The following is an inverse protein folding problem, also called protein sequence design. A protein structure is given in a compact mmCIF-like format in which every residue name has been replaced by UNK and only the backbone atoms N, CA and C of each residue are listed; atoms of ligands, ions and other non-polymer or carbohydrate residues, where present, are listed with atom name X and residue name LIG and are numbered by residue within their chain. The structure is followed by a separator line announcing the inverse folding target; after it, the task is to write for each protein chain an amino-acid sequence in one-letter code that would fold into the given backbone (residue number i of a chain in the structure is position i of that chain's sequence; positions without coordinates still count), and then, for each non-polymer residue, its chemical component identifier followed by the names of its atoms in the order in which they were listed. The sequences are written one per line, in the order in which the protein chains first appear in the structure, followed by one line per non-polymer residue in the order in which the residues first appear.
data_IF_494467432197
#
_entry.id   IF_494467432197
#
_cell.length_a   1.000
_cell.length_b   1.000
_cell.length_c   1.000
_cell.angle_alpha   90.00
_cell.angle_beta   90.00
_cell.angle_gamma   90.00
#
_symmetry.space_group_name_H-M   'P 1'
#
loop_
_entity.id
_entity.type
_entity.pdbx_description
1 polymer ?
#
# COMPACT_ATOMS: atom_id res chain seq x y z
N UNK A 1 -11.03 -5.15 -13.14
CA UNK A 1 -10.77 -5.72 -11.97
C UNK A 1 -9.61 -6.95 -11.87
N UNK A 2 -8.52 -6.59 -11.14
CA UNK A 2 -7.56 -7.51 -11.72
C UNK A 2 -6.44 -8.58 -9.81
N UNK A 3 -6.66 -9.51 -9.83
CA UNK A 3 -5.63 -10.28 -9.15
C UNK A 3 -4.72 -9.47 -8.47
N UNK A 4 -4.38 -9.41 -6.84
CA UNK A 4 -3.64 -8.61 -6.74
C UNK A 4 -2.31 -9.42 -5.67
N UNK A 5 -3.11 -10.39 -5.24
CA UNK A 5 -2.47 -11.36 -4.10
C UNK A 5 -3.56 -12.34 -3.79
N UNK A 6 -3.29 -13.73 -3.21
CA UNK A 6 -3.80 -14.84 -2.89
C UNK A 6 -3.75 -15.28 -1.67
N UNK A 7 -4.33 -15.84 -1.15
CA UNK A 7 -4.40 -16.43 0.05
C UNK A 7 -5.38 -17.59 0.46
N UNK A 8 -4.77 -18.75 0.74
CA UNK A 8 -6.48 -19.83 1.36
C UNK A 8 -7.03 -20.31 0.53
N UNK A 9 -6.35 -20.07 -0.75
CA UNK A 9 -7.81 -20.53 -2.00
C UNK A 9 -8.09 -19.23 -2.43
N UNK A 10 -8.11 -17.78 -1.87
CA UNK A 10 -9.00 -16.92 -2.11
C UNK A 10 -7.93 -15.99 -3.17
N UNK A 11 -8.41 -15.67 -4.10
CA UNK A 11 -7.50 -14.55 -5.05
C UNK A 11 -8.52 -12.87 -4.48
N UNK A 12 -7.27 -11.94 -3.88
CA UNK A 12 -7.97 -10.94 -3.83
C UNK A 12 -7.77 -9.90 -5.11
N UNK A 13 -9.14 -9.16 -5.13
CA UNK A 13 -8.99 -7.86 -6.52
C UNK A 13 -8.97 -6.85 -6.24
N UNK A 14 -7.91 -5.47 -7.24
CA UNK A 14 -8.25 -4.18 -6.93
C UNK A 14 -8.89 -3.60 -8.30
N UNK A 15 -8.94 -2.90 -8.35
CA UNK A 15 -9.65 -2.19 -9.55
C UNK A 15 -8.21 -1.92 -10.33
N UNK A 16 -8.53 -1.62 -11.97
CA UNK A 16 -7.19 -1.71 -12.48
C UNK A 16 -6.39 0.26 -12.06
N UNK A 17 -7.60 1.24 -12.23
CA UNK A 17 -7.61 2.82 -11.77
C UNK A 17 -7.03 2.96 -10.82
N UNK A 18 -7.09 1.92 -9.95
CA UNK A 18 -6.85 2.28 -8.30
C UNK A 18 -5.09 2.00 -7.88
N UNK A 19 -4.83 1.98 -6.96
CA UNK A 19 -3.51 1.49 -6.61
C UNK A 19 -3.72 1.14 -5.00
N UNK A 20 -2.29 0.31 -4.62
CA UNK A 20 -2.60 -0.82 -3.46
C UNK A 20 -0.93 -0.34 -2.57
N UNK A 21 -1.22 -0.92 -1.48
CA UNK A 21 0.01 -0.90 -0.40
C UNK A 21 -0.18 -2.16 0.14
N UNK A 22 1.03 -2.95 -0.01
CA UNK A 22 1.73 -3.97 1.32
C UNK A 22 2.08 -4.03 2.38
N UNK A 23 2.51 -2.46 2.45
CA UNK A 23 3.55 -1.90 3.55
C UNK A 23 3.26 -0.73 3.99
N UNK A 24 2.73 0.08 3.36
CA UNK A 24 2.56 1.54 3.73
C UNK A 24 1.78 1.59 4.94
N UNK A 25 2.12 1.35 6.10
CA UNK A 25 1.22 1.20 7.15
C UNK A 25 2.14 1.00 8.45
N UNK A 26 2.03 1.60 9.70
CA UNK A 26 2.79 1.19 10.86
C UNK A 26 2.31 -0.19 11.65
N UNK A 27 1.21 -0.73 11.11
CA UNK A 27 0.29 -1.63 11.90
C UNK A 27 0.97 -3.21 11.10
N UNK A 28 1.22 -4.20 12.73
CA UNK A 28 1.43 -5.28 12.18
C UNK A 28 1.02 -5.86 11.44
N UNK A 29 -0.27 -6.06 10.62
CA UNK A 29 -0.41 -7.12 9.59
C UNK A 29 0.51 -6.85 8.37
N UNK A 30 0.84 -5.11 8.26
CA UNK A 30 1.51 -4.65 6.99
C UNK A 30 3.18 -5.26 6.82
N UNK A 31 3.89 -5.50 8.02
CA UNK A 31 4.58 -5.73 8.37
C UNK A 31 4.93 -7.40 8.45
N UNK A 32 4.16 -8.13 8.04
CA UNK A 32 3.88 -9.55 8.12
C UNK A 32 3.21 -10.00 6.83
N UNK A 33 3.22 -9.41 6.10
CA UNK A 33 2.24 -8.97 4.33
C UNK A 33 1.48 -9.80 4.79
N UNK A 34 0.31 -9.50 6.10
CA UNK A 34 -1.01 -10.41 5.86
C UNK A 34 -1.85 -9.33 6.10
N UNK A 35 -2.02 -8.38 5.28
CA UNK A 35 -2.66 -7.14 4.62
C UNK A 35 -2.29 -6.16 3.45
N UNK A 36 -3.31 -5.92 3.27
CA UNK A 36 -3.04 -4.88 1.69
C UNK A 36 -4.41 -4.01 1.88
N UNK A 37 -4.21 -2.80 1.64
CA UNK A 37 -4.70 -1.22 1.79
C UNK A 37 -4.67 -1.10 0.30
N UNK A 38 -6.36 -1.61 -0.45
CA UNK A 38 -6.62 -1.09 -1.42
C UNK A 38 -7.09 0.67 -1.88
N UNK A 39 -6.81 0.71 -2.37
CA UNK A 39 -7.06 2.64 -2.73
C UNK A 39 -7.98 2.83 -4.41
N UNK A 40 -9.26 3.45 -3.58
CA UNK A 40 -9.61 3.96 -4.99
C UNK A 40 -8.92 4.71 -6.14
N UNK A 41 -9.26 5.23 -7.30
CA UNK A 41 -8.74 5.99 -8.02
C UNK A 41 -8.76 7.56 -6.77
N UNK A 42 -7.21 8.16 -7.38
CA UNK A 42 -7.12 9.30 -6.44
C UNK A 42 -8.58 10.33 -6.26
N UNK A 43 -9.07 10.52 -5.03
CA UNK A 43 -10.11 11.44 -5.29
C UNK A 43 -11.26 10.68 -4.90
N UNK A 44 -11.93 9.81 -5.30
CA UNK A 44 -12.71 8.47 -5.30
C UNK A 44 -12.84 8.18 -3.71
N UNK A 45 -14.33 7.73 -3.62
CA UNK A 45 -14.28 7.20 -1.89
C UNK A 45 -15.27 5.96 -2.04
N UNK A 46 -15.56 5.49 -3.10
CA UNK A 46 -16.00 4.01 -3.65
C UNK A 46 -15.24 2.87 -3.08
N UNK A 47 -15.67 2.14 -2.14
CA UNK A 47 -15.12 0.89 -1.52
C UNK A 47 -15.64 -0.23 -2.68
N UNK A 48 -15.28 -0.90 -3.41
CA UNK A 48 -15.38 -2.54 -4.53
C UNK A 48 -15.19 -3.56 -3.48
N UNK A 49 -15.95 -4.63 -3.54
CA UNK A 49 -15.91 -5.66 -3.24
C UNK A 49 -14.41 -6.43 -3.55
N UNK A 50 -13.33 -7.09 -2.93
CA UNK A 50 -12.05 -7.52 -3.20
C UNK A 50 -12.29 -9.27 -3.35
N UNK A 51 -13.36 -9.38 -2.87
CA UNK A 51 -13.57 -10.84 -3.48
C UNK A 51 -15.47 -11.04 -3.55
N UNK A 52 -15.65 -12.06 -3.87
CA UNK A 52 -16.75 -13.41 -4.07
C UNK A 52 -17.12 -13.88 -2.53
N UNK A 53 -18.43 -12.98 -2.38
CA UNK A 53 -19.05 -14.28 -0.83
C UNK A 53 -20.01 -13.29 -0.59
N UNK A 54 -20.73 -14.21 0.90
CA UNK A 54 -22.09 -13.63 1.69
C UNK A 54 -21.03 -12.64 2.48
N UNK A 55 -21.86 -11.62 3.00
CA UNK A 55 -21.60 -10.82 3.99
C UNK A 55 -22.05 -11.19 5.51
N UNK A 56 -21.42 -11.57 6.07
CA UNK A 56 -21.20 -11.91 7.90
C UNK A 56 -21.69 -11.40 8.35
N UNK A 57 -20.91 -9.94 8.19
CA UNK A 57 -20.81 -8.39 9.47
C UNK A 57 -20.46 -7.44 8.74
N UNK A 58 -21.75 -6.81 8.80
CA UNK A 58 -21.42 -4.71 8.10
C UNK A 58 -21.75 -4.29 9.24
N UNK A 59 -21.17 -3.43 9.81
CA UNK A 59 -21.47 -3.07 11.34
C UNK A 59 -20.20 -1.98 11.67
N UNK A 60 -20.47 -0.56 12.62
CA UNK A 60 -19.86 0.56 12.62
C UNK A 60 -19.00 -0.36 14.33
N UNK A 61 -17.59 -0.49 14.16
CA UNK A 61 -17.27 -0.35 15.50
C UNK A 61 -17.35 0.38 16.50
N UNK A 62 -17.61 -0.51 18.02
CA UNK A 62 -17.41 0.36 18.96
C UNK A 62 -16.92 0.98 19.54
N UNK A 63 -17.63 2.24 19.75
CA UNK A 63 -16.84 3.12 20.15
C UNK A 63 -15.74 3.93 19.76
N UNK A 64 -15.59 3.98 18.31
CA UNK A 64 -15.03 4.19 17.26
C UNK A 64 -15.37 4.84 15.76
N UNK A 65 -15.13 5.79 15.47
CA UNK A 65 -15.21 5.87 13.94
C UNK A 65 -15.15 5.50 12.69
N UNK A 66 -15.47 4.22 12.94
CA UNK A 66 -14.43 3.46 12.19
C UNK A 66 -15.74 2.01 11.63
N UNK A 67 -15.66 1.46 10.62
CA UNK A 67 -16.66 0.20 10.47
C UNK A 67 -15.44 -0.74 9.70
N UNK A 68 -16.23 -2.09 10.06
CA UNK A 68 -15.97 -3.45 9.69
C UNK A 68 -17.03 -4.33 8.69
N UNK A 69 -16.46 -4.77 7.49
CA UNK A 69 -17.14 -5.71 6.65
C UNK A 69 -16.67 -7.01 7.32
N UNK A 70 -17.34 -8.15 7.30
CA UNK A 70 -16.72 -9.32 7.01
C UNK A 70 -17.50 -10.09 5.85
N UNK A 71 -16.73 -10.68 4.63
CA UNK A 71 -17.09 -11.23 4.13
C UNK A 71 -16.57 -13.07 3.89
N UNK A 72 -17.40 -13.84 3.71
CA UNK A 72 -16.71 -14.68 3.67
C UNK A 72 -17.76 -15.72 2.89
N UNK A 73 -17.49 -17.66 3.05
CA UNK A 73 -18.23 -18.43 2.35
C UNK A 73 -18.60 -19.35 3.78
N UNK A 74 -19.64 -19.95 3.63
CA UNK A 74 -20.26 -20.90 4.49
C UNK A 74 -19.36 -22.12 4.98
N UNK A 75 -19.23 -22.49 3.31
CA UNK A 75 -18.39 -24.06 3.42
C UNK A 75 -16.59 -23.46 3.69
N UNK A 76 -16.23 -22.36 3.78
CA UNK A 76 -14.86 -21.80 4.55
C UNK A 76 -14.54 -21.49 5.78
N UNK A 77 -13.45 -22.60 6.30
CA UNK A 77 -12.71 -21.98 7.41
C UNK A 77 -12.21 -20.10 7.26
N UNK A 78 -12.54 -19.62 6.63
CA UNK A 78 -11.46 -18.24 6.27
C UNK A 78 -12.08 -17.56 5.59
N UNK A 79 -12.22 -16.16 6.26
CA UNK A 79 -13.25 -15.23 5.56
C UNK A 79 -12.08 -13.65 5.39
N UNK A 80 -12.83 -13.09 5.38
CA UNK A 80 -11.99 -11.41 4.51
C UNK A 80 -12.58 -10.57 5.17
N UNK A 81 -11.66 -9.52 6.33
CA UNK A 81 -12.18 -8.67 7.01
C UNK A 81 -11.65 -6.94 6.27
N UNK A 82 -12.62 -6.84 5.87
CA UNK A 82 -12.43 -5.32 5.30
C UNK A 82 -12.58 -4.22 6.76
N UNK A 83 -12.01 -3.03 6.44
CA UNK A 83 -12.29 -2.13 7.55
C UNK A 83 -12.02 -0.94 6.74
N UNK A 84 -12.42 0.45 7.09
CA UNK A 84 -11.87 1.83 6.62
C UNK A 84 -13.56 2.23 5.74
N UNK A 85 -14.50 1.23 5.31
CA UNK A 85 -15.50 1.48 4.36
C UNK A 85 -16.63 1.31 5.67
N UNK A 86 -17.71 2.97 5.44
CA UNK A 86 -18.97 3.01 5.84
C UNK A 86 -19.87 2.19 5.16
N UNK A 87 -20.29 0.58 5.58
CA UNK A 87 -21.06 -0.63 4.73
C UNK A 87 -22.27 0.37 4.23
N UNK A 88 -22.25 -0.04 2.87
CA UNK A 88 -23.95 -0.30 1.90
C UNK A 88 -24.40 -1.34 1.80
N UNK A 89 -24.33 -2.59 2.00
CA UNK A 89 -24.36 -4.17 2.07
C UNK A 89 -25.01 -4.23 3.52
N UNK A 90 -25.69 -5.30 3.82
CA UNK A 90 -26.25 -5.87 4.84
C UNK A 90 -25.75 -7.47 4.83
N UNK A 91 -26.05 -7.71 6.43
CA UNK A 91 -25.35 -9.30 6.59
C UNK A 91 -26.81 -10.25 5.53
N UNK A 92 -26.02 -11.15 4.81
CA UNK A 92 -26.72 -12.24 3.98
C UNK A 92 -26.56 -11.92 2.33
N UNK A 93 -26.05 -10.32 2.34
CA UNK A 93 -26.34 -9.97 1.05
C UNK A 93 -24.49 -10.77 0.05
N UNK A 94 -25.26 -11.16 -1.26
CA UNK A 94 -24.34 -11.70 -1.80
C UNK A 94 -23.47 -11.10 -2.91
N UNK A 95 -22.00 -10.98 -2.24
CA UNK A 95 -21.56 -9.81 -3.09
C UNK A 95 -20.20 -10.45 -4.64
N UNK A 96 -19.91 -9.63 -5.55
CA UNK A 96 -19.10 -10.24 -6.36
C UNK A 96 -18.07 -8.81 -6.10
N UNK A 97 -16.96 -9.42 -6.81
CA UNK A 97 -15.94 -9.06 -7.12
C UNK A 97 -15.88 -7.49 -8.39
N UNK A 98 -15.63 -6.22 -7.00
CA UNK A 98 -15.77 -5.36 -8.13
C UNK A 98 -17.64 -4.38 -7.93
N UNK A 99 -18.00 -5.32 -7.09
CA UNK A 99 -19.53 -4.64 -6.15
C UNK A 99 -19.14 -3.16 -5.56
N UNK A 100 -20.05 -2.59 -5.42
CA UNK A 100 -19.97 -1.55 -4.53
C UNK A 100 -20.35 -2.33 -3.02
N UNK A 101 -19.48 -1.94 -2.01
CA UNK A 101 -19.80 -2.97 -0.59
C UNK A 101 -20.29 -1.63 0.18
N UNK A 102 -19.86 -0.26 -0.35
CA UNK A 102 -19.98 1.08 0.64
C UNK A 102 -18.69 2.19 0.35
N UNK A 103 -18.63 2.88 1.21
CA UNK A 103 -17.71 4.39 0.82
C UNK A 103 -16.66 4.43 1.98
N UNK A 104 -15.28 4.68 1.16
CA UNK A 104 -14.21 4.95 2.26
C UNK A 104 -14.57 5.78 3.23
N UNK A 105 -14.32 5.66 4.27
CA UNK A 105 -13.78 6.62 4.99
C UNK A 105 -12.88 7.01 6.03
N UNK A 106 -12.83 8.12 6.54
CA UNK A 106 -11.65 8.78 6.68
C UNK A 106 -11.08 8.30 8.46
N UNK A 107 -10.55 7.36 8.62
CA UNK A 107 -10.52 6.21 10.20
C UNK A 107 -9.56 6.85 10.88
N UNK A 108 -10.50 6.91 12.40
CA UNK A 108 -9.57 7.83 13.15
C UNK A 108 -7.97 7.17 13.64
N UNK A 109 -7.72 5.79 12.66
CA UNK A 109 -6.55 5.47 12.95
C UNK A 109 -5.68 5.52 11.77
N UNK A 110 -5.94 6.45 11.36
CA UNK A 110 -5.42 7.33 9.93
C UNK A 110 -4.65 8.64 10.34
N UNK A 111 -3.50 8.33 10.29
CA UNK A 111 -2.17 9.80 10.13
C UNK A 111 -3.19 10.84 9.39
N UNK A 112 -2.68 12.47 9.44
CA UNK A 112 -3.12 13.45 8.81
C UNK A 112 -2.70 13.46 7.39
N UNK A 113 -2.01 12.14 6.77
CA UNK A 113 -1.56 12.19 5.51
C UNK A 113 -1.92 10.97 4.91
N UNK A 114 -2.56 10.28 5.55
CA UNK A 114 -3.15 8.77 5.20
C UNK A 114 -4.64 8.92 4.13
N UNK A 115 -4.50 8.80 3.09
CA UNK A 115 -5.83 8.49 2.11
C UNK A 115 -7.06 7.55 2.30
N UNK A 116 -7.65 7.88 1.74
CA UNK A 116 -8.97 6.76 2.25
C UNK A 116 -8.53 5.43 1.60
N UNK A 117 -9.03 4.00 2.05
CA UNK A 117 -8.40 3.07 1.32
C UNK A 117 -9.37 1.95 1.77
N UNK A 118 -9.59 0.83 1.75
CA UNK A 118 -9.99 -0.13 2.41
C UNK A 118 -8.67 -0.93 3.13
N UNK A 119 -8.86 -1.28 4.34
CA UNK A 119 -7.64 -2.60 4.60
C UNK A 119 -8.04 -4.10 4.69
N UNK A 120 -7.67 -4.93 3.71
CA UNK A 120 -8.16 -6.08 3.81
C UNK A 120 -7.06 -7.42 4.55
N UNK A 121 -7.78 -7.92 5.11
CA UNK A 121 -6.88 -9.38 5.89
C UNK A 121 -7.72 -10.70 5.35
N UNK A 122 -7.13 -12.02 5.06
CA UNK A 122 -7.71 -12.71 5.02
C UNK A 122 -7.56 -13.42 6.44
N UNK A 123 -8.55 -14.10 6.89
CA UNK A 123 -8.81 -14.39 8.25
C UNK A 123 -9.41 -16.03 8.66
N UNK A 124 -9.18 -16.54 9.61
CA UNK A 124 -9.70 -17.49 9.99
C UNK A 124 -10.70 -17.27 10.91
N UNK A 125 -12.36 -17.92 10.38
CA UNK A 125 -13.81 -17.50 10.70
C UNK A 125 -13.88 -16.82 12.10
N UNK A 126 -13.03 -17.62 13.06
CA UNK A 126 -13.55 -17.94 14.22
C UNK A 126 -12.06 -16.99 15.12
N UNK A 127 -11.86 -15.93 14.34
CA UNK A 127 -10.84 -14.95 14.79
C UNK A 127 -10.94 -13.58 13.70
N UNK A 128 -12.03 -13.27 13.49
CA UNK A 128 -12.58 -12.52 12.34
C UNK A 128 -11.95 -11.47 12.59
N UNK A 129 -12.18 -10.56 13.74
CA UNK A 129 -12.04 -9.18 13.90
C UNK A 129 -10.95 -8.97 15.12
N UNK A 130 -10.21 -9.58 15.41
CA UNK A 130 -8.70 -9.79 15.72
C UNK A 130 -8.30 -8.60 15.06
N UNK A 131 -7.11 -7.34 15.94
CA UNK A 131 -5.77 -6.86 14.94
C UNK A 131 -4.41 -7.51 14.50
N UNK A 132 -4.58 -8.66 15.15
CA UNK A 132 -3.67 -9.68 14.88
C UNK A 132 -3.90 -10.99 14.58
N UNK A 133 -3.17 -11.93 13.66
CA UNK A 133 -3.63 -13.64 12.96
C UNK A 133 -4.08 -13.34 12.19
N UNK A 134 -3.97 -12.38 11.44
CA UNK A 134 -4.55 -12.85 10.15
C UNK A 134 -3.32 -13.61 9.11
N UNK A 135 -3.95 -14.32 7.97
CA UNK A 135 -2.78 -14.87 7.00
C UNK A 135 -1.72 -14.00 6.31
N UNK A 136 -0.40 -14.88 5.59
CA UNK A 136 0.18 -13.64 5.26
C UNK A 136 -0.39 -14.08 3.68
N UNK A 137 -0.28 -12.78 2.96
CA UNK A 137 -1.04 -12.78 1.10
C UNK A 137 0.57 -13.37 0.44
N UNK A 138 0.16 -14.15 -0.41
CA UNK A 138 1.01 -14.15 -1.63
C UNK A 138 1.01 -13.32 -2.74
N UNK A 139 2.19 -12.87 -2.59
CA UNK A 139 2.25 -11.36 -3.79
C UNK A 139 2.29 -11.85 -5.33
N UNK A 140 2.24 -13.22 -5.27
CA UNK A 140 2.30 -13.30 -6.69
C UNK A 140 1.44 -12.98 -8.02
N UNK A 141 0.14 -13.12 -7.60
CA UNK A 141 -0.94 -12.49 -8.62
C UNK A 141 -0.14 -10.96 -9.32
N UNK A 142 0.37 -10.15 -8.34
CA UNK A 142 0.84 -8.61 -8.46
C UNK A 142 2.28 -8.73 -9.39
N UNK A 143 2.74 -9.38 -8.89
CA UNK A 143 4.71 -10.17 -9.39
C UNK A 143 4.38 -10.05 -10.51
N UNK A 144 3.49 -11.10 -11.16
CA UNK A 144 3.71 -11.29 -12.42
C UNK A 144 3.16 -10.54 -13.57
N UNK A 145 2.82 -9.71 -13.09
CA UNK A 145 2.15 -8.11 -13.76
C UNK A 145 3.20 -7.25 -14.32
N UNK A 146 4.04 -7.10 -13.24
CA UNK A 146 5.11 -5.79 -12.72
C UNK A 146 6.46 -6.12 -14.43
N UNK A 147 6.52 -5.26 -14.93
CA UNK A 147 7.16 -5.00 -16.02
C UNK A 147 8.50 -4.01 -15.10
N UNK A 148 9.75 -4.58 -14.73
CA UNK A 148 10.71 -3.97 -14.39
C UNK A 148 12.02 -3.72 -15.56
N UNK A 149 12.25 -3.99 -16.47
CA UNK A 149 12.34 -3.61 -17.61
C UNK A 149 11.98 -2.08 -18.40
N UNK A 150 12.07 -1.06 -17.07
CA UNK A 150 11.71 0.46 -17.61
C UNK A 150 12.53 1.30 -16.76
N UNK A 151 12.74 2.57 -17.70
CA UNK A 151 13.52 3.22 -17.93
C UNK A 151 13.07 4.34 -16.54
N UNK A 152 13.63 4.45 -15.25
CA UNK A 152 13.18 5.34 -14.05
C UNK A 152 13.29 6.93 -14.39
N UNK A 153 12.17 7.23 -13.88
CA UNK A 153 11.95 9.04 -13.35
C UNK A 153 13.19 9.21 -12.67
N UNK A 154 14.02 10.45 -13.20
CA UNK A 154 14.82 11.23 -12.16
C UNK A 154 14.54 13.04 -11.71
N UNK A 155 14.04 13.02 -12.82
CA UNK A 155 13.16 14.42 -12.18
C UNK A 155 11.42 14.13 -12.06
N UNK A 156 11.11 15.04 -11.32
CA UNK A 156 9.45 15.01 -10.39
C UNK A 156 9.34 16.64 -10.34
N UNK A 157 7.86 16.97 -10.85
CA UNK A 157 7.57 18.17 -10.40
C UNK A 157 6.35 17.93 -9.28
N UNK A 158 6.20 19.11 -8.36
CA UNK A 158 5.34 19.12 -7.63
C UNK A 158 3.97 19.31 -8.09
N UNK A 159 3.10 18.76 -8.74
CA UNK A 159 1.61 18.83 -8.92
C UNK A 159 0.13 18.93 -8.13
N UNK A 160 0.36 18.64 -6.71
CA UNK A 160 -0.83 19.13 -6.04
C UNK A 160 0.09 19.27 -4.76
N UNK A 161 -0.93 20.74 -4.12
CA UNK A 161 0.02 20.57 -2.93
C UNK A 161 -1.41 21.28 -2.12
N UNK A 162 -1.22 20.37 -0.37
CA UNK A 162 -2.62 20.47 0.22
C UNK A 162 -2.03 20.46 1.64
N UNK A 163 -3.15 20.50 2.67
CA UNK A 163 -2.18 20.85 3.96
C UNK A 163 -1.84 19.50 4.86
N UNK A 164 -1.81 18.30 3.81
CA UNK A 164 -1.33 17.08 3.96
C UNK A 164 -0.40 16.54 3.84
N UNK A 165 -0.16 16.61 2.67
CA UNK A 165 0.89 16.17 2.03
C UNK A 165 1.13 17.14 0.62
N UNK A 166 2.21 16.82 -0.52
CA UNK A 166 2.82 17.02 -1.39
C UNK A 166 2.67 16.11 -2.52
N UNK A 167 2.07 15.87 -3.82
CA UNK A 167 2.58 15.28 -5.11
C UNK A 167 3.09 15.35 -5.80
N UNK A 168 4.29 14.84 -5.83
CA UNK A 168 5.23 14.76 -7.06
C UNK A 168 5.08 13.96 -7.97
N UNK A 169 4.73 14.02 -9.09
CA UNK A 169 4.78 13.16 -10.46
C UNK A 169 6.20 13.47 -11.08
N UNK A 170 6.38 12.26 -11.94
CA UNK A 170 6.91 12.04 -12.44
C UNK A 170 7.17 13.00 -14.12
N UNK A 171 8.17 13.09 -14.72
CA UNK A 171 8.57 13.86 -15.75
C UNK A 171 8.49 12.73 -16.91
N UNK A 172 8.65 11.45 -16.83
CA UNK A 172 8.38 10.38 -17.48
C UNK A 172 7.07 9.36 -16.88
N UNK A 173 6.48 8.34 -17.95
CA UNK A 173 6.09 7.18 -17.40
C UNK A 173 6.32 6.15 -16.71
N UNK A 174 6.00 5.93 -15.70
CA UNK A 174 6.00 5.05 -14.80
C UNK A 174 4.91 3.50 -15.44
N UNK A 175 6.06 2.46 -14.80
CA UNK A 175 5.04 1.27 -15.52
C UNK A 175 3.67 0.89 -14.69
N UNK A 176 2.77 0.23 -15.31
CA UNK A 176 1.59 -0.27 -14.21
C UNK A 176 2.05 -1.33 -13.20
N UNK A 177 1.74 -0.79 -12.14
CA UNK A 177 1.59 -2.15 -10.91
C UNK A 177 3.23 -1.82 -10.40
N UNK A 178 3.85 -0.97 -11.09
CA UNK A 178 5.50 -0.37 -9.97
C UNK A 178 4.89 0.89 -9.34
N UNK A 179 6.16 1.18 -8.63
CA UNK A 179 5.90 2.57 -8.30
C UNK A 179 7.27 3.58 -9.51
N UNK A 180 7.22 4.59 -9.13
CA UNK A 180 8.34 5.59 -9.40
C UNK A 180 9.52 5.13 -9.28
N UNK A 181 10.43 4.58 -7.93
CA UNK A 181 11.38 4.92 -7.51
C UNK A 181 11.87 3.24 -7.32
N UNK A 182 12.97 2.91 -8.18
CA UNK A 182 13.91 2.46 -8.42
C UNK A 182 14.83 2.07 -6.96
N UNK A 183 15.19 0.60 -7.03
CA UNK A 183 16.59 0.26 -6.16
C UNK A 183 17.29 -0.08 -7.24
N UNK A 184 18.75 -0.02 -7.60
CA UNK A 184 19.43 -0.86 -8.82
C UNK A 184 20.52 -1.90 -7.72
N UNK A 185 20.17 -2.82 -7.98
CA UNK A 185 21.31 -4.15 -7.12
C UNK A 185 21.51 -5.17 -8.14
N UNK A 186 23.28 -4.94 -8.40
CA UNK A 186 24.10 -5.48 -9.38
C UNK A 186 23.30 -5.89 -11.02
N UNK A 187 22.74 -4.32 -11.00
CA UNK A 187 22.08 -3.94 -12.61
C UNK A 187 20.82 -4.40 -12.79
N UNK A 188 19.96 -5.17 -11.55
CA UNK A 188 18.32 -5.37 -11.67
C UNK A 188 17.62 -4.00 -10.85
N UNK A 189 17.48 -3.64 -11.70
CA UNK A 189 16.09 -2.57 -10.64
C UNK A 189 14.88 -3.66 -10.14
N UNK A 190 14.76 -2.80 -8.96
CA UNK A 190 13.66 -3.74 -7.74
C UNK A 190 12.87 -2.62 -7.00
N UNK A 191 11.44 -2.51 -7.30
CA UNK A 191 10.30 -1.39 -7.10
C UNK A 191 10.68 -1.27 -5.84
N UNK A 192 10.44 -0.17 -4.91
CA UNK A 192 10.38 0.68 -4.09
C UNK A 192 8.88 0.53 -3.76
N UNK A 193 8.48 0.32 -2.49
CA UNK A 193 7.31 0.58 -2.12
C UNK A 193 7.14 0.64 -0.47
N UNK A 194 5.82 1.50 0.47
CA UNK A 194 6.08 1.58 1.30
C UNK A 194 5.57 3.43 1.97
N UNK A 195 5.56 3.49 2.83
CA UNK A 195 5.90 4.34 4.31
C UNK A 195 7.94 4.98 4.37
N UNK A 196 8.12 5.40 3.43
CA UNK A 196 9.86 5.50 3.43
C UNK A 196 10.40 7.04 3.47
N UNK A 197 11.05 7.17 4.84
CA UNK A 197 11.29 6.20 5.99
C UNK A 197 10.30 6.53 7.58
N UNK A 198 9.07 7.05 6.62
CA UNK A 198 8.59 7.56 8.32
C UNK A 198 7.67 6.36 9.50
N UNK A 199 7.70 5.07 8.52
CA UNK A 199 6.77 4.06 9.27
C UNK A 199 8.22 3.33 9.43
N UNK A 200 9.11 3.22 9.27
CA UNK A 200 10.29 2.45 9.21
C UNK A 200 10.92 1.25 8.61
N UNK A 201 9.78 1.14 7.46
CA UNK A 201 9.71 -0.29 6.77
C UNK A 201 9.42 -0.05 5.38
N UNK A 202 9.14 -1.00 4.82
CA UNK A 202 8.99 -1.02 3.61
C UNK A 202 9.23 -2.33 2.51
N UNK A 203 8.73 -2.24 1.27
CA UNK A 203 8.50 -3.29 0.85
C UNK A 203 9.78 -3.42 -0.52
N UNK A 204 10.14 -4.29 -1.11
CA UNK A 204 10.95 -4.35 -2.35
C UNK A 204 10.53 -5.94 -3.32
N UNK A 205 10.16 -4.96 -4.79
CA UNK A 205 8.88 -5.91 -5.57
C UNK A 205 10.36 -6.32 -6.37
N UNK A 206 9.74 -7.54 -7.50
CA UNK A 206 10.60 -7.75 -8.46
C UNK A 206 11.51 -8.65 -8.14
N UNK A 207 11.78 -9.52 -7.15
CA UNK A 207 13.19 -9.93 -6.48
C UNK A 207 12.40 -11.59 -7.69
N UNK A 208 13.73 -12.03 -8.52
CA UNK A 208 13.18 -13.73 -8.69
C UNK A 208 13.43 -14.52 -7.71
N UNK A 209 12.73 -15.39 -7.52
CA UNK A 209 12.78 -16.47 -6.82
C UNK A 209 13.59 -17.42 -6.72
N UNK A 210 14.11 -17.78 -5.90
CA UNK A 210 15.38 -18.28 -5.49
C UNK A 210 16.43 -18.20 -5.73
N UNK A 211 16.61 -16.74 -5.45
CA UNK A 211 18.46 -16.01 -5.38
C UNK A 211 18.76 -15.97 -4.24
N UNK A 212 19.45 -16.64 -3.99
CA UNK A 212 20.15 -16.77 -2.51
C UNK A 212 20.85 -14.99 -2.30
N UNK A 213 20.41 -14.53 -1.19
CA UNK A 213 20.79 -12.76 -0.50
C UNK A 213 21.70 -12.31 0.21
N UNK A 214 22.63 -13.34 0.72
CA UNK A 214 23.50 -12.33 1.11
C UNK A 214 24.55 -11.51 0.55
N UNK A 215 23.84 -10.36 1.16
CA UNK A 215 24.26 -8.83 0.93
C UNK A 215 23.29 -7.99 -0.05
N UNK A 216 21.67 -7.65 0.51
CA UNK A 216 20.94 -6.69 0.79
C UNK A 216 21.05 -6.01 1.51
N UNK A 217 22.20 -5.74 2.98
CA UNK A 217 22.86 -5.17 3.88
C UNK A 217 23.64 -4.46 3.02
N UNK A 218 23.72 -3.13 3.67
CA UNK A 218 24.73 -1.90 2.59
C UNK A 218 24.19 -1.40 1.80
N UNK A 219 22.64 -0.96 1.45
CA UNK A 219 22.28 0.34 0.95
C UNK A 219 21.26 1.04 2.02
N UNK A 220 21.70 2.12 2.22
CA UNK A 220 20.73 3.22 3.21
C UNK A 220 20.44 3.12 4.54
N UNK A 221 21.22 1.49 4.68
CA UNK A 221 20.33 1.62 6.23
C UNK A 221 19.69 0.51 6.33
N UNK A 222 19.26 -0.14 5.17
CA UNK A 222 17.96 -1.44 5.05
C UNK A 222 17.98 -2.50 5.29
N UNK A 223 17.69 -2.95 6.43
CA UNK A 223 17.58 -4.96 6.98
C UNK A 223 17.00 -5.22 6.28
N UNK A 224 16.72 -6.53 5.80
CA UNK A 224 15.76 -7.72 5.09
C UNK A 224 15.22 -8.27 6.35
N UNK A 225 13.94 -8.21 6.35
CA UNK A 225 13.64 -8.87 7.81
C UNK A 225 13.16 -10.49 6.88
N UNK A 226 12.14 -9.90 6.45
CA UNK A 226 11.85 -11.82 5.04
C UNK A 226 11.88 -11.69 3.90
N UNK A 227 11.72 -12.87 3.04
CA UNK A 227 11.46 -12.47 1.65
C UNK A 227 10.43 -13.63 1.15
N UNK A 228 9.71 -13.70 0.48
CA UNK A 228 7.85 -14.17 0.15
C UNK A 228 8.11 -14.20 -1.31
N UNK A 229 8.12 -15.31 -2.18
CA UNK A 229 7.43 -15.01 -3.68
C UNK A 229 8.05 -13.80 -4.22
N UNK A 230 9.30 -12.97 -4.40
CA UNK A 230 9.81 -12.26 -4.98
C UNK A 230 9.37 -10.62 -4.33
N UNK A 231 8.45 -10.59 -3.14
CA UNK A 231 8.49 -9.62 -2.57
C UNK A 231 9.48 -10.28 -1.34
N UNK A 232 9.81 -8.89 -0.80
CA UNK A 232 11.13 -8.67 0.44
C UNK A 232 10.58 -7.50 1.22
N UNK A 233 10.56 -8.15 2.41
CA UNK A 233 10.21 -6.98 3.30
C UNK A 233 11.60 -6.39 4.48
N UNK A 234 11.40 -4.81 4.13
CA UNK A 234 12.91 -4.34 4.97
C UNK A 234 12.17 -3.61 6.02
N UNK A 235 13.36 -3.87 7.35
CA UNK A 235 13.33 -2.72 8.11
C UNK A 235 14.27 -1.48 7.49
N UNK A 236 14.39 -0.08 8.23
CA UNK A 236 14.85 0.97 7.83
C UNK A 236 14.58 1.92 9.09
N UNK A 237 16.34 2.38 9.97
CA UNK A 237 16.07 3.93 10.40
C UNK A 237 14.60 5.02 9.98
N UNK A 238 13.98 5.21 11.44
CA UNK A 238 13.12 6.71 10.21
C UNK A 238 13.70 7.33 10.37
N UNK A 239 13.99 8.45 9.31
CA UNK A 239 15.15 9.52 8.81
C UNK A 239 14.49 10.22 8.47
N UNK A 240 14.09 11.98 8.32
CA UNK A 240 13.89 12.87 7.83
C UNK A 240 14.74 12.92 6.78
N UNK A 241 13.92 13.58 5.64
CA UNK A 241 14.37 13.85 4.08
C UNK A 241 14.52 15.25 4.09
N UNK A 242 15.37 15.78 3.43
CA UNK A 242 15.87 17.62 2.97
C UNK A 242 15.60 17.18 1.75
N UNK A 243 14.00 17.86 1.03
CA UNK A 243 13.95 18.48 -0.45
C UNK A 243 14.30 19.83 -0.79
N UNK A 244 14.98 20.36 -1.26
CA UNK A 244 15.24 22.09 -1.28
C UNK A 244 15.37 22.87 -0.22
N UNK A 245 15.96 22.45 0.70
CA UNK A 245 16.03 22.91 1.88
C UNK A 245 15.40 22.34 3.90
N UNK A 246 14.40 21.69 3.12
CA UNK A 246 12.88 21.59 3.59
C UNK A 246 12.88 20.32 4.42
N UNK A 247 12.55 20.22 5.41
CA UNK A 247 12.60 18.81 6.01
C UNK A 247 10.66 18.08 6.14
N UNK A 248 11.31 16.88 5.76
CA UNK A 248 10.15 16.08 5.15
C UNK A 248 10.15 14.91 6.46
N UNK A 249 8.96 14.32 6.38
CA UNK A 249 9.10 12.47 7.47
C UNK A 249 10.04 11.70 6.65
N UNK A 250 9.58 11.85 5.40
CA UNK A 250 9.90 10.89 4.13
C UNK A 250 8.20 11.07 3.21
N UNK A 251 8.63 10.00 2.34
CA UNK A 251 7.51 9.82 1.27
C UNK A 251 6.67 8.53 1.36
N UNK A 252 5.61 8.21 0.75
CA UNK A 252 5.06 7.17 0.21
C UNK A 252 4.80 7.20 -0.96
N UNK A 253 4.74 5.63 -1.45
CA UNK A 253 4.62 5.19 -2.65
C UNK A 253 4.15 3.87 -2.33
N UNK A 254 3.03 3.74 -3.53
CA UNK A 254 2.08 2.76 -4.03
C UNK A 254 2.16 2.08 -5.30
N UNK A 255 1.91 0.53 -5.40
CA UNK A 255 1.79 -0.10 -6.33
C UNK A 255 0.88 0.33 -7.12
N UNK A 256 1.12 0.57 -8.54
CA UNK A 256 0.22 1.82 -9.59
C UNK A 256 -0.63 2.78 -9.35
N UNK A 257 0.44 3.30 -8.91
CA UNK A 257 0.41 4.93 -8.26
C UNK A 257 1.77 5.70 -8.91
N UNK A 258 1.75 5.82 -10.37
CA UNK A 258 2.89 6.98 -10.41
C UNK A 258 3.85 8.11 -9.73
N UNK A 259 2.83 8.29 -8.88
CA UNK A 259 3.27 9.40 -7.86
C UNK A 259 4.13 9.48 -6.56
N UNK A 260 4.71 10.03 -6.37
CA UNK A 260 5.17 10.13 -4.85
C UNK A 260 4.24 11.00 -4.09
N UNK A 261 4.24 11.08 -2.88
CA UNK A 261 3.52 11.60 -1.81
C UNK A 261 4.29 11.88 -0.96
N UNK A 262 4.88 12.95 -0.77
CA UNK A 262 5.95 13.28 0.26
C UNK A 262 5.27 14.20 1.27
N UNK A 263 5.33 13.68 2.54
CA UNK A 263 5.10 14.22 3.84
C UNK A 263 5.32 15.17 4.64
N UNK A 264 4.78 16.03 4.92
CA UNK A 264 5.31 17.35 5.82
C UNK A 264 5.68 16.33 7.34
N UNK A 265 6.58 17.48 7.86
CA UNK A 265 6.29 17.52 9.22
C UNK A 265 5.35 17.26 10.67
N UNK A 266 4.05 18.65 9.61
CA UNK A 266 3.17 18.05 10.63
C UNK A 266 2.34 18.86 9.07
N UNK A 267 0.43 18.98 9.40
CA UNK A 267 -0.48 19.43 8.81
C UNK A 267 -0.44 20.93 8.10
N UNK A 268 -0.25 21.30 7.35
CA UNK A 268 0.13 22.76 6.63
C UNK A 268 1.68 23.21 6.53
N UNK A 269 2.28 22.02 6.91
CA UNK A 269 3.79 22.12 6.89
C UNK A 269 4.12 21.95 5.37
N UNK A 270 3.44 22.60 4.14
CA UNK A 270 4.15 22.45 3.14
C UNK A 270 4.52 23.30 2.05
N UNK A 271 6.29 23.22 2.40
CA UNK A 271 6.71 24.51 2.04
C UNK A 271 6.70 24.58 0.63
N UNK A 272 7.43 23.76 -0.07
CA UNK A 272 7.34 23.44 -1.57
C UNK A 272 5.67 24.29 -2.41
N UNK A 273 6.06 24.32 -3.37
CA UNK A 273 4.44 25.49 -4.25
C UNK A 273 4.56 24.21 -5.24
N UNK A 274 3.61 24.06 -6.27
CA UNK A 274 3.12 23.82 -7.44
C UNK A 274 4.13 24.24 -8.62
N UNK A 275 4.63 23.30 -9.18
CA UNK A 275 5.69 23.58 -10.30
C UNK A 275 7.22 23.81 -10.12
N UNK A 276 7.44 23.54 -8.59
CA UNK A 276 8.71 23.35 -8.11
C UNK A 276 9.24 21.75 -8.44
N UNK A 277 10.39 21.94 -8.66
CA UNK A 277 11.36 20.51 -9.47
C UNK A 277 11.83 20.18 -8.06
N UNK A 278 11.95 18.58 -8.17
CA UNK A 278 12.33 17.19 -6.89
C UNK A 278 13.28 16.49 -7.91
N UNK A 279 14.47 16.03 -7.39
CA UNK A 279 15.42 15.44 -8.45
C UNK A 279 15.28 14.18 -7.56
N UNK A 280 15.38 12.85 -7.98
CA UNK A 280 15.58 11.68 -7.89
C UNK A 280 16.41 11.20 -6.46
N UNK A 281 17.48 12.03 -6.47
CA UNK A 281 19.11 11.92 -5.49
C UNK A 281 18.66 12.92 -4.51
N UNK A 282 17.62 13.79 -3.91
CA UNK A 282 17.18 14.74 -3.16
C UNK A 282 16.27 13.35 -2.25
N UNK A 283 15.06 12.48 -2.90
CA UNK A 283 14.43 11.76 -2.32
C UNK A 283 15.36 10.84 -1.93
N UNK A 284 15.84 10.17 -2.46
CA UNK A 284 16.92 8.66 -1.89
C UNK A 284 17.92 9.54 -2.03
N UNK A 285 18.98 9.92 -1.42
CA UNK A 285 20.24 10.05 -1.42
C UNK A 285 20.91 8.81 -1.06
N UNK A 286 21.74 7.78 -2.53
CA UNK A 286 22.27 6.92 -2.50
C UNK A 286 23.41 7.40 -1.96
#
# INVERSE_FOLDING_TARGET
MISIAECMGIDLYAREDGFISFSNSPYYAHKNLAAVDIYPQRGCRTAYSPVDGEVLEARKLGGIDDYIIIIGDQDMDVCIKILHAKPAVEVGDHVKVGDIIGETIWSPFFNFWTDNHIHVEVRPIDDRVRARGGYALDPEPIISRMRLDHEQPTNFTVTEKSDRYLILSPNSKVASYTTPLSLNIRGRPLILEGGLTHYGHGGIWGFPSGLDLPQLEVYGGLQVDFIQNGYIHFTCPRRNIVIGGFTFRGISLYLNDPHIKLIPMKSGGVPLNIGDEVTMSEILPL
#
